data_IF_780379150244
#
_entry.id   IF_780379150244
#
_cell.length_a   1.000
_cell.length_b   1.000
_cell.length_c   1.000
_cell.angle_alpha   90.00
_cell.angle_beta   90.00
_cell.angle_gamma   90.00
#
_symmetry.space_group_name_H-M   'P 1'
#
loop_
_entity.id
_entity.type
_entity.pdbx_description
1 polymer ?
#
# COMPACT_ATOMS: atom_id res chain seq x y z
N UNK A 1 23.07 2.87 17.55
CA UNK A 1 21.48 3.83 16.46
C UNK A 1 20.89 2.29 16.22
N UNK A 2 19.22 2.10 16.76
CA UNK A 2 18.97 1.17 16.66
C UNK A 2 19.23 1.08 14.88
N UNK A 3 18.70 0.15 14.60
CA UNK A 3 18.83 -0.26 12.63
C UNK A 3 17.26 -0.26 12.91
N UNK A 4 16.50 0.49 11.70
CA UNK A 4 15.43 0.88 11.18
C UNK A 4 15.11 -0.87 10.46
N UNK A 5 14.79 -1.79 11.56
CA UNK A 5 14.67 -3.20 11.13
C UNK A 5 13.48 -2.50 9.90
N UNK A 6 13.96 -3.51 8.81
CA UNK A 6 13.63 -3.90 7.10
C UNK A 6 11.86 -3.91 7.61
N UNK A 7 11.11 -3.08 7.48
CA UNK A 7 9.70 -3.33 7.15
C UNK A 7 9.20 -4.27 6.33
N UNK A 8 9.10 -5.40 6.87
CA UNK A 8 8.23 -6.66 6.28
C UNK A 8 6.66 -6.02 5.50
N UNK A 9 6.82 -4.92 4.29
CA UNK A 9 5.52 -4.89 4.28
C UNK A 9 4.41 -5.82 3.82
N UNK A 10 4.73 -7.50 3.60
CA UNK A 10 3.63 -8.53 3.50
C UNK A 10 3.75 -9.02 4.36
N UNK A 11 4.03 -9.11 4.63
CA UNK A 11 3.91 -9.42 6.66
C UNK A 11 2.85 -8.48 7.57
N UNK A 12 2.94 -7.24 7.14
CA UNK A 12 2.24 -6.42 7.63
C UNK A 12 1.24 -5.86 6.81
N UNK A 13 0.97 -6.40 6.01
CA UNK A 13 -0.10 -5.80 5.37
C UNK A 13 -1.50 -7.08 5.65
N UNK A 14 -0.32 -8.73 5.53
CA UNK A 14 -1.54 -9.69 6.19
C UNK A 14 -1.93 -9.66 7.35
N UNK A 15 -1.17 -9.12 8.38
CA UNK A 15 -1.33 -8.81 9.94
C UNK A 15 -2.38 -7.68 10.37
N UNK A 16 -2.68 -6.66 9.35
CA UNK A 16 -3.02 -5.64 9.51
C UNK A 16 -4.78 -5.96 8.99
N UNK A 17 -4.64 -6.93 7.94
CA UNK A 17 -6.09 -6.97 7.32
C UNK A 17 -6.69 -7.76 8.22
N UNK A 18 -6.10 -8.73 9.31
CA UNK A 18 -6.66 -10.18 10.28
C UNK A 18 -7.07 -9.04 11.02
N UNK A 19 -6.15 -8.43 11.83
CA UNK A 19 -6.43 -7.68 13.17
C UNK A 19 -7.77 -6.59 12.86
N UNK A 20 -7.88 -5.97 11.92
CA UNK A 20 -8.72 -5.28 11.36
C UNK A 20 -10.57 -6.05 11.16
N UNK A 21 -9.94 -7.01 10.46
CA UNK A 21 -11.24 -8.11 10.21
C UNK A 21 -11.85 -8.63 11.95
N UNK A 22 -10.95 -8.80 12.86
CA UNK A 22 -11.18 -9.07 14.04
C UNK A 22 -11.35 -7.58 14.71
N UNK A 23 -11.23 -6.58 14.79
CA UNK A 23 -12.20 -5.06 15.15
C UNK A 23 -13.24 -4.87 14.66
N UNK A 24 -13.58 -5.41 13.75
CA UNK A 24 -15.11 -5.42 12.60
C UNK A 24 -15.53 -6.31 13.34
N UNK A 25 -15.47 -7.43 13.74
CA UNK A 25 -16.14 -8.55 14.23
C UNK A 25 -16.48 -8.18 15.84
N UNK A 26 -15.32 -7.58 16.69
CA UNK A 26 -15.87 -6.75 18.06
C UNK A 26 -16.89 -5.73 18.38
N UNK A 27 -16.93 -4.77 17.10
CA UNK A 27 -17.67 -3.44 16.52
C UNK A 27 -16.90 -2.26 16.75
N UNK A 28 -15.76 -2.55 17.20
CA UNK A 28 -14.66 -1.25 16.79
C UNK A 28 -14.38 -0.73 15.29
N UNK A 29 -15.35 -0.04 14.62
CA UNK A 29 -15.18 -0.02 13.48
C UNK A 29 -14.39 1.38 12.99
N UNK A 30 -14.30 2.34 13.88
CA UNK A 30 -13.00 3.11 13.59
C UNK A 30 -11.50 2.87 13.74
N UNK A 31 -11.35 2.12 14.57
CA UNK A 31 -9.84 0.81 14.56
C UNK A 31 -10.12 -0.39 13.48
N UNK A 32 -11.01 -0.91 13.37
CA UNK A 32 -11.18 -1.48 12.04
C UNK A 32 -10.54 -0.63 10.73
N UNK A 33 -11.22 0.12 10.51
CA UNK A 33 -11.20 0.85 8.79
C UNK A 33 -9.28 1.40 9.60
N UNK A 34 -8.87 1.56 10.40
CA UNK A 34 -7.74 2.44 10.35
C UNK A 34 -6.93 1.07 9.69
N UNK A 35 -7.02 -0.56 10.66
CA UNK A 35 -6.28 -1.08 10.39
C UNK A 35 -6.15 -1.72 9.02
N UNK A 36 -7.62 -1.63 8.36
CA UNK A 36 -7.66 -2.36 6.88
C UNK A 36 -7.13 -1.34 5.56
N UNK A 37 -7.00 0.23 6.02
CA UNK A 37 -6.58 1.33 5.35
C UNK A 37 -4.68 0.93 5.68
N UNK A 38 -4.37 0.73 6.52
CA UNK A 38 -3.38 0.34 6.64
C UNK A 38 -2.66 -0.67 5.86
N UNK A 39 -3.66 -2.01 6.03
CA UNK A 39 -3.26 -3.13 5.03
C UNK A 39 -2.99 -2.72 4.07
N UNK A 40 -3.89 -1.87 3.40
CA UNK A 40 -4.29 -1.59 1.83
C UNK A 40 -2.49 -0.77 0.96
N UNK A 41 -2.40 -0.19 2.38
CA UNK A 41 -1.09 0.50 2.15
C UNK A 41 0.12 -0.28 1.97
N UNK A 42 -0.01 -1.33 2.69
CA UNK A 42 1.40 -2.29 3.32
C UNK A 42 1.13 -2.92 1.55
N UNK A 43 0.03 -3.46 1.43
CA UNK A 43 -0.01 -4.22 -0.10
C UNK A 43 0.22 -3.62 -1.03
N UNK A 44 0.19 -2.32 -1.22
CA UNK A 44 0.46 -1.91 -2.44
C UNK A 44 2.09 -1.35 -2.10
N UNK A 45 2.51 -1.22 -0.87
CA UNK A 45 4.30 -0.70 -0.74
C UNK A 45 4.71 -2.47 -0.63
N UNK A 46 4.44 -3.63 -0.79
CA UNK A 46 4.96 -4.54 -1.24
C UNK A 46 4.93 -4.91 -2.87
N UNK A 47 4.14 -5.07 -3.05
CA UNK A 47 3.50 -5.00 -4.70
C UNK A 47 4.60 -4.16 -5.12
N UNK A 48 4.66 -2.85 -5.04
CA UNK A 48 5.89 -1.61 -5.49
C UNK A 48 7.15 -2.09 -4.84
N UNK A 49 7.38 -2.12 -4.32
CA UNK A 49 8.71 -2.06 -3.55
C UNK A 49 9.60 -3.57 -3.93
N UNK A 50 8.73 -5.02 -4.13
CA UNK A 50 9.39 -5.86 -5.22
C UNK A 50 9.44 -5.92 -6.47
N UNK A 51 8.48 -5.09 -6.59
CA UNK A 51 8.42 -4.77 -8.28
C UNK A 51 9.29 -3.46 -8.58
N UNK A 52 9.94 -2.58 -7.85
CA UNK A 52 11.35 -2.01 -7.83
C UNK A 52 11.96 -2.33 -7.85
N UNK A 53 12.67 -3.85 -6.84
CA UNK A 53 13.54 -4.08 -6.69
C UNK A 53 14.26 -4.18 -7.21
N UNK A 54 14.24 -4.87 -8.45
CA UNK A 54 15.12 -5.38 -9.94
C UNK A 54 15.73 -4.15 -10.40
N UNK A 55 14.85 -2.94 -9.64
CA UNK A 55 15.04 -1.46 -10.39
C UNK A 55 15.98 -0.87 -9.53
N UNK A 56 16.47 -1.51 -8.30
CA UNK A 56 17.43 -0.41 -7.11
C UNK A 56 18.54 -1.09 -6.94
N UNK A 57 19.38 -0.44 -7.02
CA UNK A 57 21.04 -1.58 -6.51
C UNK A 57 20.88 -1.62 -5.28
N UNK A 58 21.98 -2.91 -4.76
CA UNK A 58 21.86 -3.49 -3.62
C UNK A 58 22.31 -2.38 -2.55
N UNK A 59 22.68 -1.37 -3.24
CA UNK A 59 23.56 -0.15 -2.27
C UNK A 59 21.88 0.71 -2.02
N UNK A 60 20.53 0.77 -2.15
CA UNK A 60 19.55 1.21 -2.08
C UNK A 60 19.03 2.46 -3.18
N UNK A 61 20.07 2.58 -4.52
CA UNK A 61 19.89 3.91 -5.25
C UNK A 61 19.14 3.20 -6.23
N UNK A 62 19.00 3.81 -6.97
CA UNK A 62 18.09 3.18 -8.05
C UNK A 62 18.97 3.29 -9.50
N UNK A 63 18.86 2.34 -10.27
CA UNK A 63 19.63 1.97 -11.12
C UNK A 63 19.70 2.65 -12.60
N UNK A 64 20.72 3.21 -12.96
CA UNK A 64 21.34 4.06 -13.54
C UNK A 64 20.45 4.06 -15.14
N UNK A 65 19.81 2.86 -15.18
CA UNK A 65 19.07 2.97 -16.70
C UNK A 65 17.67 3.23 -16.56
N UNK A 66 16.77 3.26 -15.04
CA UNK A 66 15.73 4.35 -14.62
C UNK A 66 15.95 5.74 -14.75
N UNK A 67 16.94 6.67 -14.20
CA UNK A 67 17.45 7.80 -14.09
C UNK A 67 17.60 7.98 -15.09
N UNK A 68 18.27 7.40 -16.41
CA UNK A 68 18.81 7.76 -18.02
C UNK A 68 17.36 8.12 -18.89
N UNK A 69 16.24 6.97 -18.60
CA UNK A 69 14.90 7.07 -19.20
C UNK A 69 14.16 8.21 -18.82
N UNK A 70 14.23 8.88 -17.41
CA UNK A 70 13.22 9.85 -16.87
C UNK A 70 13.96 11.09 -16.53
N UNK A 71 15.40 11.14 -16.98
CA UNK A 71 16.10 12.19 -16.13
C UNK A 71 16.02 13.40 -16.81
N UNK A 72 14.64 14.05 -16.60
CA UNK A 72 14.21 15.73 -15.97
C UNK A 72 13.70 16.11 -14.97
N UNK A 73 14.95 16.56 -14.02
CA UNK A 73 14.59 16.82 -12.84
C UNK A 73 14.21 16.51 -11.74
N UNK A 74 15.48 15.28 -11.05
CA UNK A 74 15.52 14.98 -10.10
C UNK A 74 15.02 15.81 -8.69
N UNK A 75 14.40 16.57 -8.16
CA UNK A 75 13.81 16.99 -7.52
C UNK A 75 12.35 16.85 -6.74
N UNK A 76 11.55 16.26 -7.83
CA UNK A 76 10.19 15.69 -7.35
C UNK A 76 9.79 14.53 -7.41
N UNK A 77 10.81 13.47 -8.04
CA UNK A 77 10.66 11.98 -7.97
C UNK A 77 10.30 11.15 -6.95
N UNK A 78 11.32 11.53 -5.73
CA UNK A 78 10.56 11.52 -3.90
C UNK A 78 9.72 11.81 -3.29
N UNK A 79 8.73 12.73 -3.88
CA UNK A 79 7.71 12.85 -3.08
C UNK A 79 6.72 13.04 -4.26
N UNK A 80 6.88 12.07 -5.35
CA UNK A 80 6.10 11.69 -6.26
C UNK A 80 5.86 10.43 -5.88
N UNK A 81 6.80 9.36 -4.98
CA UNK A 81 7.35 8.28 -4.62
C UNK A 81 5.99 8.53 -3.06
N UNK A 82 6.50 9.20 -2.64
CA UNK A 82 5.74 9.58 -1.14
C UNK A 82 4.28 9.78 -1.55
N UNK A 83 3.47 10.32 -2.78
CA UNK A 83 2.27 10.36 -3.63
C UNK A 83 1.83 9.39 -4.12
N UNK A 84 2.73 8.40 -4.49
CA UNK A 84 2.53 7.13 -4.92
C UNK A 84 1.91 5.85 -3.70
N UNK A 85 2.91 6.16 -2.89
CA UNK A 85 2.43 5.53 -1.75
C UNK A 85 0.71 6.24 -1.03
N UNK A 86 0.84 7.23 -1.29
CA UNK A 86 -0.60 7.95 -0.77
C UNK A 86 -1.82 8.08 -1.97
N UNK A 87 -1.62 6.99 -3.16
CA UNK A 87 -2.18 6.42 -4.42
C UNK A 87 -2.42 7.03 -5.69
N UNK A 88 -1.56 6.92 -6.39
CA UNK A 88 -1.13 7.01 -7.65
C UNK A 88 -0.67 5.54 -8.62
N UNK A 89 -2.03 5.02 -9.07
CA UNK A 89 -1.83 4.37 -10.27
C UNK A 89 -1.25 4.57 -11.74
N UNK A 90 -0.90 5.50 -11.96
CA UNK A 90 -0.49 5.96 -13.47
C UNK A 90 0.88 5.81 -13.41
N UNK A 91 1.41 5.87 -11.88
CA UNK A 91 3.40 5.80 -12.12
C UNK A 91 3.23 4.32 -11.87
N UNK A 92 2.65 3.93 -11.48
CA UNK A 92 3.01 2.22 -11.29
C UNK A 92 2.33 1.82 -12.82
N UNK A 93 1.76 1.91 -13.63
CA UNK A 93 1.44 1.38 -14.87
C UNK A 93 3.17 1.89 -16.07
N UNK A 94 3.56 3.12 -15.65
CA UNK A 94 4.74 3.66 -16.42
C UNK A 94 5.50 3.17 -16.03
N UNK A 95 6.22 2.59 -14.95
CA UNK A 95 7.84 1.76 -14.32
C UNK A 95 7.23 -0.11 -14.36
N UNK A 96 6.14 -0.26 -14.21
CA UNK A 96 5.86 -1.73 -14.66
C UNK A 96 3.93 -2.15 -15.26
N UNK A 97 3.96 -1.63 -16.53
CA UNK A 97 2.42 -1.84 -17.28
C UNK A 97 1.68 -3.20 -16.56
N UNK A 98 2.10 -3.79 -16.29
CA UNK A 98 1.59 -5.41 -15.57
C UNK A 98 0.97 -5.39 -14.14
N UNK A 99 1.71 -4.40 -13.45
CA UNK A 99 1.39 -4.71 -11.66
C UNK A 99 0.91 -3.21 -11.65
N UNK A 100 0.71 -2.05 -12.53
CA UNK A 100 -0.03 -0.73 -13.08
C UNK A 100 -1.34 -1.24 -13.50
N UNK A 101 -1.36 -2.13 -14.06
CA UNK A 101 -3.09 -2.83 -14.65
C UNK A 101 -3.41 -3.47 -13.72
N UNK A 102 -2.58 -4.40 -13.21
CA UNK A 102 -3.37 -5.21 -11.93
C UNK A 102 -3.91 -4.31 -10.90
N UNK A 103 -2.60 -3.22 -9.95
CA UNK A 103 -3.35 -2.55 -9.38
C UNK A 103 -4.30 -1.43 -9.71
N UNK A 104 -4.72 -1.32 -11.38
CA UNK A 104 -5.72 -0.39 -11.43
C UNK A 104 -7.23 -0.97 -11.89
N UNK A 105 -7.15 -2.30 -12.00
CA UNK A 105 -8.19 -3.42 -11.86
C UNK A 105 -9.23 -3.29 -9.65
N UNK A 106 -8.05 -2.50 -8.98
CA UNK A 106 -8.40 -2.41 -7.80
C UNK A 106 -9.20 -1.54 -7.37
N UNK A 107 -10.28 -1.34 -7.54
CA UNK A 107 -11.11 -0.28 -6.64
C UNK A 107 -11.17 -0.28 -5.27
N UNK A 108 -10.41 0.58 -4.53
CA UNK A 108 -10.43 1.08 -3.20
C UNK A 108 -11.49 2.30 -2.95
N UNK A 109 -12.00 1.82 -1.55
CA UNK A 109 -12.86 2.94 -1.08
C UNK A 109 -12.14 4.33 -0.40
N UNK A 110 -12.15 5.72 -1.00
CA UNK A 110 -11.25 6.32 -0.58
C UNK A 110 -11.62 6.41 0.91
N UNK A 111 -12.48 6.17 1.73
CA UNK A 111 -12.46 5.89 3.33
C UNK A 111 -11.20 5.27 4.04
N UNK A 112 -10.51 4.52 3.35
CA UNK A 112 -9.40 3.84 3.42
C UNK A 112 -8.08 5.03 3.87
N UNK A 113 -8.13 5.83 2.66
CA UNK A 113 -6.88 6.76 2.59
C UNK A 113 -7.42 8.42 3.51
N UNK A 114 -8.68 8.62 3.45
CA UNK A 114 -9.26 9.81 4.26
C UNK A 114 -8.26 9.86 5.47
N UNK A 115 -8.05 10.75 6.27
CA UNK A 115 -7.15 10.92 6.69
C UNK A 115 -6.21 10.24 7.69
N UNK A 116 -6.07 9.33 6.23
CA UNK A 116 -4.41 8.18 6.79
C UNK A 116 -2.99 9.05 6.83
N UNK A 117 -2.62 8.50 7.85
CA UNK A 117 -2.25 7.47 8.94
C UNK A 117 -3.16 8.40 9.79
N UNK A 118 -3.51 9.75 10.18
CA UNK A 118 -3.41 10.38 11.33
C UNK A 118 -4.87 10.44 12.02
N UNK A 119 -5.96 9.72 11.14
CA UNK A 119 -7.13 8.68 11.81
C UNK A 119 -7.15 8.08 12.80
N UNK A 120 -5.66 7.06 13.52
CA UNK A 120 -5.68 6.50 14.49
C UNK A 120 -6.09 7.91 15.71
N UNK A 121 -5.70 8.63 15.39
CA UNK A 121 -6.00 9.86 16.57
C UNK A 121 -7.10 10.36 16.65
N UNK A 122 -8.26 10.21 15.52
CA UNK A 122 -9.51 10.99 15.65
C UNK A 122 -10.48 10.09 17.12
N UNK A 123 -11.43 10.84 17.26
CA UNK A 123 -12.42 9.94 18.30
C UNK A 123 -13.00 9.10 17.54
N UNK A 124 -13.52 8.19 18.45
CA UNK A 124 -14.60 7.01 18.21
C UNK A 124 -15.40 7.63 17.54
N UNK A 125 -16.25 6.38 16.72
CA UNK A 125 -17.94 6.69 16.28
C UNK A 125 -17.78 7.73 15.05
N UNK A 126 -16.97 8.00 14.21
CA UNK A 126 -16.88 8.27 12.89
C UNK A 126 -17.24 7.24 12.00
N UNK A 127 -17.25 6.06 11.80
CA UNK A 127 -17.15 5.08 10.82
C UNK A 127 -18.03 4.16 11.55
N UNK A 128 -19.53 3.56 10.78
CA UNK A 128 -20.25 2.23 10.93
C UNK A 128 -19.69 1.37 10.23
N UNK A 129 -20.54 0.07 10.61
CA UNK A 129 -20.29 -1.01 10.42
C UNK A 129 -20.59 -0.95 8.59
N UNK A 130 -20.56 -0.24 8.32
CA UNK A 130 -21.06 -0.26 6.90
C UNK A 130 -19.56 0.35 6.02
N UNK A 131 -19.05 1.31 6.80
CA UNK A 131 -18.13 1.66 6.60
C UNK A 131 -16.79 0.82 6.39
N UNK A 132 -17.05 -0.13 7.63
CA UNK A 132 -15.92 -1.04 8.07
C UNK A 132 -15.76 -2.22 7.28
N UNK A 133 -17.44 -2.69 6.85
CA UNK A 133 -17.13 -3.36 5.71
C UNK A 133 -16.73 -3.38 4.27
N UNK A 134 -17.16 -1.92 3.86
CA UNK A 134 -16.70 -1.49 2.51
C UNK A 134 -15.00 -1.46 2.97
N UNK A 135 -14.54 -0.86 3.83
CA UNK A 135 -12.81 -0.81 3.86
C UNK A 135 -12.24 -2.06 3.87
N UNK A 136 -13.02 -3.28 4.57
CA UNK A 136 -12.25 -4.21 4.66
C UNK A 136 -12.40 -5.01 3.56
N UNK A 137 -13.63 -5.28 2.35
CA UNK A 137 -13.37 -5.52 1.28
C UNK A 137 -12.52 -4.75 0.12
N UNK A 138 -12.33 -3.21 0.44
CA UNK A 138 -11.54 -2.86 -0.60
C UNK A 138 -10.01 -3.04 -0.15
N UNK A 139 -9.40 -3.33 0.88
CA UNK A 139 -8.30 -3.70 1.81
C UNK A 139 -8.24 -5.25 1.11
N UNK A 140 -9.09 -6.19 1.12
CA UNK A 140 -8.94 -7.62 0.95
C UNK A 140 -8.36 -8.02 -0.49
N UNK A 141 -9.22 -6.65 -1.57
CA UNK A 141 -8.77 -7.22 -3.07
C UNK A 141 -6.80 -6.37 -2.94
N UNK A 142 -6.43 -5.92 -1.87
CA UNK A 142 -5.36 -5.29 -2.53
C UNK A 142 -4.22 -6.39 -2.16
N UNK A 143 -4.45 -6.65 -0.49
CA UNK A 143 -4.13 -8.43 0.00
C UNK A 143 -4.03 -9.31 -0.90
N UNK A 144 -5.02 -9.43 -1.50
CA UNK A 144 -5.37 -10.97 -2.58
C UNK A 144 -4.48 -10.66 -3.21
N UNK A 145 -3.97 -9.71 -4.28
CA UNK A 145 -3.22 -9.52 -5.09
C UNK A 145 -1.98 -9.14 -5.13
N UNK A 146 -1.41 -8.73 -3.86
CA UNK A 146 -0.56 -9.19 -3.39
C UNK A 146 0.06 -10.76 -3.35
N UNK A 147 -0.90 -11.24 -2.28
CA UNK A 147 -0.66 -12.90 -2.38
C UNK A 147 -0.51 -13.34 -3.65
N UNK A 148 -1.33 -13.01 -4.78
CA UNK A 148 -1.51 -13.61 -5.52
C UNK A 148 0.14 -13.61 -6.61
N UNK A 149 0.35 -11.99 -6.17
CA UNK A 149 1.89 -11.83 -7.36
C UNK A 149 2.97 -12.53 -6.41
N UNK A 150 3.19 -12.78 -5.20
CA UNK A 150 4.01 -13.44 -4.13
C UNK A 150 4.07 -14.91 -4.71
N UNK A 151 2.55 -15.62 -4.81
CA UNK A 151 2.72 -17.13 -5.35
C UNK A 151 3.33 -17.08 -6.25
N UNK A 152 2.98 -15.88 -7.70
CA UNK A 152 3.52 -15.93 -9.07
C UNK A 152 4.54 -16.08 -8.92
N UNK A 153 5.67 -15.37 -8.19
CA UNK A 153 7.18 -15.58 -7.83
C UNK A 153 7.45 -14.09 -7.89
N UNK A 154 6.42 -12.81 -8.41
CA UNK A 154 6.65 -11.38 -8.57
C UNK A 154 7.11 -10.82 -7.51
N UNK A 155 6.88 -10.94 -6.30
CA UNK A 155 7.13 -10.99 -4.83
C UNK A 155 7.50 -11.58 -3.82
#
# INVERSE_FOLDING_TARGET
>A
MAGAANENFYEAAVRQWVDGKILEEEGEYDNAVCLQGFAAECARKAILREGYSRYINADGTWRASVLKKYGHGGTELLGDLEMMLLNDLELASVLDPVSGLRLSAIELPEVLFLGHPERRYFPDGVYGSEDAENCRRGAEKAVKEMVRLHLDGFL
#
